data_IF_154610811766
#
_entry.id   IF_154610811766
#
_cell.length_a   1.000
_cell.length_b   1.000
_cell.length_c   1.000
_cell.angle_alpha   90.00
_cell.angle_beta   90.00
_cell.angle_gamma   90.00
#
_symmetry.space_group_name_H-M   'P 1'
#
loop_
_entity.id
_entity.type
_entity.pdbx_description
1 polymer ?
#
# COMPACT_ATOMS: atom_id res chain seq x y z
N UNK A 1 -11.03 -18.93 -10.10
CA UNK A 1 -11.16 -16.67 -9.96
C UNK A 1 -11.41 -17.37 -8.53
N UNK A 2 -10.96 -16.31 -7.64
CA UNK A 2 -11.17 -15.59 -6.37
C UNK A 2 -12.49 -15.11 -6.46
N UNK A 3 -13.42 -15.92 -5.72
CA UNK A 3 -14.92 -15.12 -5.69
C UNK A 3 -14.68 -13.67 -5.21
N UNK A 4 -15.70 -13.05 -5.80
CA UNK A 4 -15.41 -11.65 -5.57
C UNK A 4 -15.52 -10.96 -3.84
N UNK A 5 -16.29 -12.20 -3.30
CA UNK A 5 -16.08 -12.06 -1.36
C UNK A 5 -14.77 -12.67 -0.87
N UNK A 6 -14.37 -13.24 -1.59
CA UNK A 6 -12.55 -13.73 -1.07
C UNK A 6 -11.63 -12.20 -1.46
N UNK A 7 -12.34 -11.45 -2.48
CA UNK A 7 -11.16 -10.12 -2.77
C UNK A 7 -11.47 -9.26 -1.47
N UNK A 8 -12.77 -8.76 -1.01
CA UNK A 8 -13.73 -8.10 -0.11
C UNK A 8 -12.92 -8.74 1.15
N UNK A 9 -13.39 -9.59 1.49
CA UNK A 9 -12.46 -9.93 2.87
C UNK A 9 -11.21 -10.10 2.76
N UNK A 10 -10.22 -10.16 1.66
CA UNK A 10 -8.80 -9.74 1.62
C UNK A 10 -8.41 -8.42 2.09
N UNK A 11 -9.14 -7.69 1.62
CA UNK A 11 -8.95 -6.31 1.66
C UNK A 11 -9.36 -5.37 3.13
N UNK A 12 -10.06 -5.78 3.23
CA UNK A 12 -11.10 -5.62 4.40
C UNK A 12 -9.94 -6.34 5.57
N UNK A 13 -9.41 -7.58 5.90
CA UNK A 13 -8.51 -7.82 6.17
C UNK A 13 -7.17 -6.96 6.58
N UNK A 14 -6.62 -6.31 5.13
CA UNK A 14 -5.13 -5.86 5.33
C UNK A 14 -5.49 -4.40 5.86
N UNK A 15 -6.70 -3.90 5.73
CA UNK A 15 -7.37 -2.62 6.04
C UNK A 15 -7.19 -2.77 7.62
N UNK A 16 -7.72 -3.94 8.60
CA UNK A 16 -7.47 -4.05 9.51
C UNK A 16 -6.35 -4.09 10.29
N UNK A 17 -5.31 -4.74 9.24
CA UNK A 17 -3.85 -5.13 9.21
C UNK A 17 -3.23 -4.05 9.42
N UNK A 18 -3.36 -2.95 8.47
CA UNK A 18 -2.94 -1.19 8.64
C UNK A 18 -3.45 -0.38 9.80
N UNK A 19 -4.16 -0.48 9.98
CA UNK A 19 -5.09 -0.23 11.16
C UNK A 19 -4.08 -0.75 12.41
N UNK A 20 -3.87 -1.89 12.80
CA UNK A 20 -2.79 -2.16 13.58
C UNK A 20 -1.34 -1.90 13.71
N UNK A 21 -1.07 -1.92 12.07
CA UNK A 21 0.41 -1.28 12.46
C UNK A 21 1.15 0.42 12.73
N UNK A 22 -0.64 0.93 11.94
CA UNK A 22 -0.50 2.45 12.11
C UNK A 22 -0.34 3.01 13.77
N UNK A 23 -1.31 2.16 14.49
CA UNK A 23 -1.48 2.33 15.96
C UNK A 23 0.08 1.65 16.79
N UNK A 24 0.39 0.48 16.19
CA UNK A 24 1.94 0.05 16.71
C UNK A 24 3.04 1.54 16.55
N UNK A 25 2.85 2.54 15.75
CA UNK A 25 3.57 3.52 15.28
C UNK A 25 2.98 4.65 15.78
N UNK A 26 2.42 4.87 17.09
CA UNK A 26 1.56 5.69 17.66
C UNK A 26 0.54 6.47 16.92
N UNK A 27 -0.16 5.96 15.71
CA UNK A 27 -1.28 6.67 14.92
C UNK A 27 -2.37 5.92 15.48
N UNK A 28 -3.53 7.02 14.83
CA UNK A 28 -5.06 6.43 15.48
C UNK A 28 -5.12 5.16 14.07
N UNK A 29 -5.52 4.36 15.00
CA UNK A 29 -6.04 2.72 14.28
C UNK A 29 -7.07 3.12 12.90
N UNK A 30 -8.10 3.75 13.42
CA UNK A 30 -9.66 4.08 13.07
C UNK A 30 -9.53 4.88 12.02
N UNK A 31 -8.71 6.01 11.63
CA UNK A 31 -8.22 6.56 10.83
C UNK A 31 -7.24 5.92 9.56
N UNK A 32 -6.39 5.21 10.28
CA UNK A 32 -5.81 4.72 9.42
C UNK A 32 -6.15 3.00 8.68
N UNK A 33 -7.26 2.62 9.09
CA UNK A 33 -8.00 1.64 8.53
C UNK A 33 -8.98 2.38 7.79
N UNK A 34 -10.06 3.35 7.67
CA UNK A 34 -10.73 4.06 6.79
C UNK A 34 -9.73 4.61 5.53
N UNK A 35 -8.65 4.72 5.63
CA UNK A 35 -7.46 5.10 4.87
C UNK A 35 -7.26 3.73 4.10
N UNK A 36 -7.23 3.12 4.81
CA UNK A 36 -6.61 1.74 4.21
C UNK A 36 -8.15 1.22 3.22
N UNK A 37 -8.98 1.63 3.55
CA UNK A 37 -10.15 1.01 3.11
C UNK A 37 -10.05 1.39 1.43
N UNK A 38 -9.60 2.68 1.77
CA UNK A 38 -9.63 3.73 0.14
C UNK A 38 -8.21 3.26 -0.53
N UNK A 39 -7.18 3.37 0.08
CA UNK A 39 -5.87 2.86 -0.72
C UNK A 39 -5.40 1.41 -0.07
N UNK A 40 -6.00 0.59 0.01
CA UNK A 40 -5.78 -0.78 0.29
C UNK A 40 -3.74 -0.73 0.98
N UNK A 41 -3.22 -1.71 -0.26
CA UNK A 41 -1.92 -2.29 -0.07
C UNK A 41 -0.82 -0.51 -0.02
N UNK A 42 -0.96 0.39 -0.55
CA UNK A 42 -1.00 1.78 -0.54
C UNK A 42 -0.81 2.25 0.69
N UNK A 43 -1.76 1.84 1.70
CA UNK A 43 -1.67 2.56 2.86
C UNK A 43 -0.34 2.15 3.65
N UNK A 44 -0.19 0.56 3.33
CA UNK A 44 0.92 -0.05 3.90
C UNK A 44 2.51 0.69 4.32
N UNK A 45 2.71 1.17 2.71
CA UNK A 45 3.74 2.02 1.98
C UNK A 45 3.74 3.12 2.51
N UNK A 46 2.54 3.60 2.71
CA UNK A 46 2.57 5.06 3.99
C UNK A 46 2.97 5.10 5.01
N UNK A 47 2.16 3.75 5.93
CA UNK A 47 2.59 3.54 7.21
C UNK A 47 3.94 3.39 7.24
N UNK A 48 4.66 2.14 6.70
CA UNK A 48 6.29 2.26 6.68
C UNK A 48 7.52 3.21 6.06
N UNK A 49 6.73 3.88 5.43
CA UNK A 49 7.74 5.18 5.71
C UNK A 49 7.99 5.98 5.85
N UNK A 50 6.81 6.46 6.46
CA UNK A 50 6.37 7.41 7.27
C UNK A 50 6.62 7.56 8.73
N UNK A 51 7.55 8.30 9.59
CA UNK A 51 8.05 8.14 10.52
C UNK A 51 7.07 8.29 11.67
N UNK A 52 6.90 7.74 12.91
CA UNK A 52 6.43 7.96 14.25
C UNK A 52 6.08 9.05 14.44
N UNK A 53 4.99 9.70 15.34
CA UNK A 53 4.49 10.90 15.05
C UNK A 53 5.57 11.11 16.69
N UNK A 54 6.17 12.37 16.92
CA UNK A 54 7.05 12.84 17.95
C UNK A 54 8.46 11.94 18.30
N UNK A 55 8.77 11.18 17.38
CA UNK A 55 9.97 11.07 17.06
C UNK A 55 10.69 12.55 16.54
N UNK A 56 11.51 13.39 17.13
CA UNK A 56 12.37 13.93 16.77
C UNK A 56 13.75 13.21 15.45
N UNK A 57 13.38 13.83 14.45
CA UNK A 57 14.04 13.37 13.45
C UNK A 57 15.59 14.05 13.92
N UNK A 58 16.52 13.06 14.56
CA UNK A 58 18.10 13.70 14.68
C UNK A 58 18.19 14.47 13.00
N UNK A 59 19.02 15.31 13.21
CA UNK A 59 19.41 15.30 12.13
C UNK A 59 20.07 14.73 10.84
N UNK A 60 19.62 13.54 9.98
CA UNK A 60 20.61 12.81 9.84
C UNK A 60 20.61 13.09 8.30
N UNK A 61 21.34 13.62 7.53
CA UNK A 61 22.16 13.88 6.16
C UNK A 61 21.61 12.72 5.37
N UNK A 62 20.30 12.73 5.29
CA UNK A 62 19.36 11.33 5.21
C UNK A 62 17.80 11.32 3.93
N UNK A 63 18.20 12.15 3.22
CA UNK A 63 16.99 12.80 2.09
C UNK A 63 17.51 12.49 1.00
N UNK A 64 18.37 11.36 0.58
CA UNK A 64 18.91 11.07 -0.75
C UNK A 64 17.94 9.54 -1.15
N UNK A 65 18.54 8.41 -0.27
CA UNK A 65 18.17 7.62 0.12
C UNK A 65 16.63 7.11 0.11
N UNK A 66 15.49 7.99 0.38
CA UNK A 66 14.17 8.17 1.00
C UNK A 66 13.44 8.05 -0.30
N UNK A 67 13.95 9.14 -0.91
CA UNK A 67 13.46 9.81 -2.51
C UNK A 67 13.00 8.59 -2.94
N UNK A 68 14.99 7.82 -3.55
CA UNK A 68 14.72 6.44 -3.81
C UNK A 68 13.95 5.30 -3.68
N UNK A 69 13.76 4.96 -2.72
CA UNK A 69 13.10 4.31 -2.15
C UNK A 69 11.25 4.05 -2.30
N UNK A 70 11.48 5.81 -2.53
CA UNK A 70 9.16 5.87 -2.72
C UNK A 70 9.31 5.38 -4.39
N UNK A 71 10.78 6.22 -5.20
CA UNK A 71 10.25 6.30 -6.34
C UNK A 71 10.22 4.75 -6.68
N UNK A 72 11.01 3.53 -6.00
CA UNK A 72 11.40 2.43 -6.30
C UNK A 72 9.82 1.58 -6.26
N UNK A 73 9.17 1.68 -4.85
CA UNK A 73 8.12 1.20 -4.82
C UNK A 73 7.43 1.97 -5.38
N UNK A 74 7.19 2.95 -6.00
CA UNK A 74 5.73 3.27 -6.99
C UNK A 74 6.27 2.82 -8.53
N UNK A 75 7.09 2.52 -8.65
CA UNK A 75 7.64 1.53 -10.04
C UNK A 75 7.16 0.35 -10.47
N UNK A 76 7.71 -0.19 -8.70
CA UNK A 76 6.94 -1.77 -8.96
C UNK A 76 5.63 -1.64 -8.64
N UNK A 77 4.59 -0.74 -7.66
CA UNK A 77 3.43 -0.52 -8.00
C UNK A 77 2.87 -0.46 -9.06
N UNK A 78 3.22 0.16 -10.41
CA UNK A 78 2.82 0.45 -11.53
C UNK A 78 2.88 -0.74 -12.34
N UNK A 79 4.06 -1.08 -11.98
CA UNK A 79 4.52 -2.49 -12.99
C UNK A 79 3.85 -3.58 -12.71
N UNK A 80 3.32 -3.92 -11.69
CA UNK A 80 2.37 -4.48 -11.01
C UNK A 80 0.97 -4.53 -11.59
N UNK A 81 0.59 -3.08 -11.76
CA UNK A 81 -0.81 -3.32 -12.14
C UNK A 81 -0.91 -3.06 -14.01
N UNK A 82 0.14 -2.72 -14.45
CA UNK A 82 0.48 -2.63 -15.57
C UNK A 82 0.74 -3.95 -16.22
N UNK A 83 0.97 -4.59 -15.49
CA UNK A 83 1.19 -6.30 -15.36
C UNK A 83 -0.32 -6.85 -15.54
N UNK A 84 -0.85 -6.90 -14.32
CA UNK A 84 -2.41 -7.05 -14.53
C UNK A 84 -3.23 -7.06 -15.59
N UNK A 85 -3.14 -5.74 -15.51
CA UNK A 85 -3.98 -5.39 -16.69
C UNK A 85 -3.50 -5.28 -17.94
N UNK A 86 -2.63 -5.91 -18.52
CA UNK A 86 -1.70 -6.97 -19.82
C UNK A 86 -2.72 -8.23 -19.87
N UNK A 87 -2.65 -8.88 -18.27
CA UNK A 87 -2.96 -10.13 -18.48
C UNK A 87 -4.87 -10.31 -18.64
N UNK A 88 -5.21 -9.02 -18.72
CA UNK A 88 -7.06 -8.90 -18.48
C UNK A 88 -6.97 -8.24 -20.31
N UNK A 89 -5.95 -7.85 -20.89
CA UNK A 89 -6.09 -7.18 -22.17
C UNK A 89 -5.71 -8.70 -23.25
N UNK A 90 -5.20 -8.97 -23.21
CA UNK A 90 -4.54 -10.67 -23.48
C UNK A 90 -5.77 -11.49 -23.86
N UNK A 91 -6.47 -11.80 -22.72
CA UNK A 91 -7.50 -12.53 -22.74
C UNK A 91 -9.10 -11.74 -23.67
N UNK A 92 -8.48 -11.09 -23.30
CA UNK A 92 -9.94 -10.61 -24.34
C UNK A 92 -9.65 -10.46 -25.97
N UNK A 93 -8.06 -10.72 -26.37
CA UNK A 93 -7.72 -10.57 -27.64
C UNK A 93 -7.91 -11.71 -28.13
N UNK A 94 -7.92 -12.73 -27.26
CA UNK A 94 -7.38 -14.44 -27.92
C UNK A 94 -8.88 -14.97 -28.13
N UNK A 95 -9.94 -14.49 -27.43
CA UNK A 95 -11.34 -15.16 -27.26
C UNK A 95 -12.20 -14.12 -28.67
N UNK A 96 -12.07 -13.72 -29.14
CA UNK A 96 -12.88 -12.52 -30.40
C UNK A 96 -12.36 -13.41 -31.79
#
# INVERSE_FOLDING_TARGET
MPDQSGYAVGWGSLALINAGLAQGKGRSGLAWFLISLLLGPLATLLIVVLPAPGVEARPLRRSEWAVLGVILVALVVIAVVGLLGMSVRGASVVGG
#
